data_IF_530103386222
#
_entry.id   IF_530103386222
#
_cell.length_a   1.000
_cell.length_b   1.000
_cell.length_c   1.000
_cell.angle_alpha   90.00
_cell.angle_beta   90.00
_cell.angle_gamma   90.00
#
_symmetry.space_group_name_H-M   'P 1'
#
loop_
_entity.id
_entity.type
_entity.pdbx_description
1 polymer ?
#
# COMPACT_ATOMS: atom_id res chain seq x y z
N UNK A 1 -20.27 1.23 -4.84
CA UNK A 1 -19.09 2.11 -4.04
C UNK A 1 -19.51 3.36 -3.58
N UNK A 2 -20.83 3.73 -2.95
CA UNK A 2 -20.96 4.57 -1.82
C UNK A 2 -20.51 4.02 -0.44
N UNK A 3 -20.55 2.77 0.01
CA UNK A 3 -19.91 2.26 1.00
C UNK A 3 -18.41 2.70 1.65
N UNK A 4 -17.54 2.70 0.31
CA UNK A 4 -16.17 3.01 0.20
C UNK A 4 -15.28 4.91 0.81
N UNK A 5 -16.36 5.55 0.11
CA UNK A 5 -16.25 6.85 0.59
C UNK A 5 -16.88 7.47 1.76
N UNK A 6 -18.10 6.96 2.20
CA UNK A 6 -18.67 7.38 3.35
C UNK A 6 -17.59 7.61 4.41
N UNK A 7 -17.96 8.76 5.14
CA UNK A 7 -17.41 8.98 6.58
C UNK A 7 -17.89 7.98 7.47
N UNK A 8 -17.47 7.42 8.48
CA UNK A 8 -17.84 6.53 9.82
C UNK A 8 -17.52 5.14 9.74
N UNK A 9 -18.13 4.45 10.74
CA UNK A 9 -17.34 3.26 10.93
C UNK A 9 -17.55 2.53 9.73
N UNK A 10 -18.40 2.23 9.36
CA UNK A 10 -18.01 0.80 7.53
C UNK A 10 -16.80 1.30 7.07
N UNK A 11 -16.15 2.44 6.56
CA UNK A 11 -15.59 2.67 5.57
C UNK A 11 -14.39 2.67 6.56
N UNK A 12 -13.87 3.02 8.22
CA UNK A 12 -12.87 2.77 9.05
C UNK A 12 -12.94 0.98 8.83
N UNK A 13 -13.79 0.31 8.86
CA UNK A 13 -13.77 -0.98 9.54
C UNK A 13 -13.06 -1.68 8.12
N UNK A 14 -13.77 -0.96 6.28
CA UNK A 14 -13.09 -1.39 4.90
C UNK A 14 -11.68 -1.34 5.35
N UNK A 15 -11.28 0.37 5.65
CA UNK A 15 -10.00 0.36 6.09
C UNK A 15 -9.23 -0.51 6.59
N UNK A 16 -9.61 -1.07 7.41
CA UNK A 16 -8.88 -2.04 8.55
C UNK A 16 -8.60 -3.56 7.31
N UNK A 17 -10.11 -3.91 7.24
CA UNK A 17 -9.49 -5.00 6.00
C UNK A 17 -8.62 -5.19 5.04
N UNK A 18 -8.78 -3.80 4.58
CA UNK A 18 -8.37 -3.79 2.92
C UNK A 18 -6.56 -3.30 3.25
N UNK A 19 -6.37 -3.27 5.15
CA UNK A 19 -5.30 -3.34 5.31
C UNK A 19 -4.08 -4.51 5.71
N UNK A 20 -5.34 -4.91 6.29
CA UNK A 20 -5.06 -6.28 6.71
C UNK A 20 -5.18 -7.51 5.70
N UNK A 21 -5.85 -7.19 4.51
CA UNK A 21 -5.46 -8.17 3.03
C UNK A 21 -4.30 -8.01 2.38
N UNK A 22 -4.05 -6.66 2.36
CA UNK A 22 -2.41 -6.45 2.32
C UNK A 22 -1.31 -7.59 2.27
N UNK A 23 -1.53 -8.10 3.80
CA UNK A 23 -0.83 -8.80 4.01
C UNK A 23 -0.52 -10.39 3.49
N UNK A 24 -2.00 -10.78 2.50
CA UNK A 24 -1.75 -11.81 1.77
C UNK A 24 -1.01 -11.78 0.36
N UNK A 25 -1.29 -10.33 -0.12
CA UNK A 25 -0.26 -10.31 -0.95
C UNK A 25 1.02 -10.40 -1.36
N UNK A 26 2.02 -10.52 0.15
CA UNK A 26 3.19 -10.75 0.91
C UNK A 26 3.31 -12.07 0.53
N UNK A 27 4.60 -12.62 0.43
CA UNK A 27 5.18 -13.89 0.89
C UNK A 27 4.55 -14.32 2.41
N UNK A 28 4.53 -15.76 2.56
CA UNK A 28 4.55 -16.81 2.19
C UNK A 28 3.04 -17.16 1.04
N UNK A 29 1.99 -15.90 0.59
CA UNK A 29 0.71 -16.03 -0.10
C UNK A 29 1.16 -15.49 -1.67
N UNK A 30 1.71 -14.45 -1.70
CA UNK A 30 2.18 -13.60 -2.69
C UNK A 30 1.01 -13.46 -3.95
N UNK A 31 -0.47 -13.49 -3.24
CA UNK A 31 -1.47 -13.10 -4.22
C UNK A 31 -1.12 -11.74 -4.80
N UNK A 32 -0.70 -11.24 -5.56
CA UNK A 32 -0.17 -10.08 -5.95
C UNK A 32 -1.32 -8.84 -5.81
N UNK A 33 -2.53 -9.56 -6.75
CA UNK A 33 -3.62 -8.68 -7.22
C UNK A 33 -4.36 -7.74 -5.92
N UNK A 34 -4.06 -8.78 -5.05
CA UNK A 34 -4.54 -7.29 -3.66
C UNK A 34 -3.39 -6.82 -3.09
N UNK A 35 -2.66 -6.68 -3.40
CA UNK A 35 -1.83 -5.53 -3.07
C UNK A 35 -2.55 -4.10 -4.05
N UNK A 36 -2.58 -4.00 -5.22
CA UNK A 36 -3.72 -3.52 -6.06
C UNK A 36 -4.81 -2.78 -5.31
N UNK A 37 -5.63 -4.07 -4.95
CA UNK A 37 -7.09 -3.86 -4.75
C UNK A 37 -6.90 -3.30 -3.10
N UNK A 38 -6.60 -3.28 -2.32
CA UNK A 38 -6.08 -3.39 -0.88
C UNK A 38 -5.85 -1.28 -1.22
N UNK A 39 -4.70 -1.19 -1.85
CA UNK A 39 -4.26 0.20 -2.32
C UNK A 39 -5.42 0.94 -2.79
N UNK A 40 -6.09 0.74 -3.60
CA UNK A 40 -6.99 1.05 -4.63
C UNK A 40 -8.30 1.44 -3.90
N UNK A 41 -8.77 0.26 -2.62
CA UNK A 41 -10.03 0.56 -1.63
C UNK A 41 -9.40 1.92 -0.84
N UNK A 42 -7.86 1.84 -0.46
CA UNK A 42 -7.44 2.38 0.37
C UNK A 42 -7.87 4.41 -0.15
N UNK A 43 -6.78 4.65 -1.28
CA UNK A 43 -7.27 5.51 -2.49
C UNK A 43 -8.72 6.29 -2.33
N UNK A 44 -9.78 5.20 -2.87
CA UNK A 44 -11.19 5.14 -2.72
C UNK A 44 -11.59 5.60 -1.94
N UNK A 45 -11.16 5.35 -0.53
CA UNK A 45 -11.79 5.90 0.53
C UNK A 45 -11.37 6.87 1.13
N UNK A 46 -10.44 7.46 0.60
CA UNK A 46 -9.76 8.76 0.95
C UNK A 46 -10.30 10.19 0.16
N UNK A 47 -11.12 9.67 -0.85
CA UNK A 47 -11.46 10.54 -1.53
C UNK A 47 -12.71 12.12 -1.53
N UNK A 48 -13.29 11.71 -0.44
CA UNK A 48 -14.42 12.39 -0.29
C UNK A 48 -14.50 12.71 1.45
N UNK A 49 -13.35 12.65 2.35
CA UNK A 49 -13.12 12.28 3.36
C UNK A 49 -12.70 14.14 3.83
N UNK A 50 -12.94 14.77 4.89
CA UNK A 50 -12.21 16.13 5.35
C UNK A 50 -10.64 15.53 5.56
N UNK A 51 -9.53 16.21 6.00
CA UNK A 51 -8.18 16.03 5.99
C UNK A 51 -8.45 15.08 7.56
N UNK A 52 -9.39 15.20 9.22
CA UNK A 52 -9.40 14.57 10.02
C UNK A 52 -10.18 13.75 10.05
N UNK A 53 -11.04 13.59 8.80
CA UNK A 53 -11.28 11.94 8.32
C UNK A 53 -10.69 11.07 7.87
N UNK A 54 -9.71 11.87 6.59
CA UNK A 54 -9.04 11.14 6.47
C UNK A 54 -7.62 10.41 7.33
N UNK A 55 -7.34 11.50 7.92
CA UNK A 55 -6.36 10.97 9.22
C UNK A 55 -6.55 9.52 9.81
N UNK A 56 -7.78 9.26 10.58
CA UNK A 56 -8.59 8.46 10.96
C UNK A 56 -8.62 7.00 10.12
N UNK A 57 -8.85 7.61 8.59
CA UNK A 57 -9.15 6.48 7.60
C UNK A 57 -7.70 5.57 7.76
N UNK A 58 -6.60 6.68 7.26
CA UNK A 58 -4.79 6.40 7.08
C UNK A 58 -4.80 5.65 8.45
N UNK A 59 -5.26 6.19 9.76
CA UNK A 59 -4.62 4.70 10.87
C UNK A 59 -5.39 3.63 10.69
N UNK A 60 -6.65 3.47 10.24
CA UNK A 60 -7.46 2.72 10.33
C UNK A 60 -7.02 1.32 9.35
N UNK A 61 -6.52 1.82 8.38
CA UNK A 61 -5.60 1.29 7.20
C UNK A 61 -4.43 0.75 7.93
N UNK A 62 -3.46 1.20 8.35
CA UNK A 62 -2.42 0.99 8.97
C UNK A 62 -2.01 0.36 10.00
N UNK A 63 -3.35 0.33 10.80
CA UNK A 63 -3.45 -0.59 11.82
C UNK A 63 -4.10 -2.00 11.21
N UNK A 64 -4.89 -2.41 10.37
CA UNK A 64 -5.11 -3.41 9.69
C UNK A 64 -3.75 -4.24 9.41
N UNK A 65 -3.41 -3.12 8.39
CA UNK A 65 -1.82 -3.86 7.73
C UNK A 65 -0.99 -4.42 8.66
N UNK A 66 -0.35 -3.61 9.97
CA UNK A 66 0.38 -3.96 10.80
C UNK A 66 -0.21 -4.54 12.03
N UNK A 67 -1.53 -4.47 12.20
CA UNK A 67 -1.83 -6.07 13.16
C UNK A 67 -1.97 -7.46 12.55
N UNK A 68 -1.98 -7.40 11.41
CA UNK A 68 -2.08 -8.08 10.58
C UNK A 68 -1.02 -8.94 10.41
N UNK A 69 0.16 -8.40 9.69
CA UNK A 69 1.44 -8.89 9.40
C UNK A 69 2.73 -8.43 10.04
N UNK A 70 2.55 -7.92 11.49
CA UNK A 70 3.15 -7.87 12.50
C UNK A 70 2.84 -8.70 13.18
N UNK A 71 1.65 -9.55 13.54
CA UNK A 71 1.55 -10.37 14.78
C UNK A 71 2.00 -11.47 14.77
N UNK A 72 3.19 -11.81 14.05
CA UNK A 72 4.66 -12.50 15.06
C UNK A 72 5.31 -12.26 15.97
N UNK A 73 5.12 -10.35 16.14
CA UNK A 73 5.68 -9.76 17.31
C UNK A 73 4.87 -10.28 18.85
N UNK A 74 3.78 -10.42 18.79
CA UNK A 74 3.46 -10.78 19.54
C UNK A 74 3.80 -12.29 20.13
N UNK A 75 3.81 -13.46 19.52
CA UNK A 75 5.13 -14.87 20.00
C UNK A 75 6.05 -14.52 20.25
N UNK A 76 6.89 -13.40 19.89
CA UNK A 76 8.10 -13.05 20.15
C UNK A 76 8.14 -12.59 21.30
N UNK A 77 7.66 -11.25 21.91
CA UNK A 77 7.32 -11.00 22.90
C UNK A 77 6.93 -12.17 24.52
N UNK A 78 6.17 -13.00 23.94
CA UNK A 78 5.26 -14.13 24.99
C UNK A 78 6.16 -15.20 24.68
N UNK A 79 6.66 -15.40 23.84
CA UNK A 79 7.41 -17.25 23.97
C UNK A 79 9.18 -16.72 24.61
N UNK A 80 9.80 -15.71 23.93
CA UNK A 80 11.07 -15.57 24.07
C UNK A 80 11.38 -14.30 25.36
N UNK A 81 10.39 -13.31 25.12
CA UNK A 81 10.59 -12.65 26.27
C UNK A 81 9.65 -12.81 27.50
N UNK A 82 9.42 -13.65 27.51
CA UNK A 82 8.78 -14.11 28.84
C UNK A 82 7.36 -13.69 29.40
N UNK A 83 6.75 -12.77 28.29
CA UNK A 83 5.87 -11.46 28.74
C UNK A 83 4.61 -12.42 28.88
N UNK A 84 3.64 -11.86 29.82
CA UNK A 84 2.31 -12.79 30.25
C UNK A 84 1.67 -12.54 28.61
N UNK A 85 0.75 -13.14 28.54
CA UNK A 85 -0.69 -12.85 27.36
C UNK A 85 -1.09 -11.69 27.33
N UNK A 86 -1.47 -10.89 28.33
CA UNK A 86 -2.01 -9.63 28.29
C UNK A 86 -1.03 -8.66 28.19
N UNK A 87 0.02 -8.58 28.96
CA UNK A 87 1.10 -8.01 28.47
C UNK A 87 1.60 -7.72 27.21
N UNK A 88 2.09 -8.84 26.82
CA UNK A 88 2.59 -9.35 25.10
C UNK A 88 1.09 -8.73 23.90
N UNK A 89 -0.16 -8.96 24.77
CA UNK A 89 -1.05 -8.32 23.46
C UNK A 89 -0.98 -7.07 23.94
N UNK A 90 -0.91 -6.08 24.71
CA UNK A 90 -1.02 -5.19 25.11
C UNK A 90 -0.13 -4.31 24.60
N UNK A 91 1.43 -4.88 24.45
CA UNK A 91 2.62 -4.09 23.70
C UNK A 91 2.60 -4.51 22.13
N UNK A 92 2.34 -5.19 22.05
CA UNK A 92 1.28 -5.35 20.50
C UNK A 92 0.48 -4.45 19.77
N UNK A 93 -0.63 -4.31 20.19
CA UNK A 93 -1.71 -3.43 20.38
C UNK A 93 -0.86 -2.10 20.39
N UNK A 94 -0.20 -1.95 21.33
CA UNK A 94 0.64 -0.47 21.10
C UNK A 94 1.51 -0.44 19.69
N UNK A 95 2.60 -1.00 19.81
CA UNK A 95 3.27 -0.93 18.67
C UNK A 95 2.55 -0.93 17.26
N UNK A 96 1.45 -1.41 17.47
CA UNK A 96 0.35 -1.62 16.03
C UNK A 96 -0.31 -0.19 15.74
N UNK A 97 -0.52 0.49 16.82
CA UNK A 97 -1.48 1.72 17.13
C UNK A 97 -0.30 2.69 16.82
N UNK A 98 1.01 2.39 17.62
CA UNK A 98 1.69 3.92 17.31
C UNK A 98 2.61 3.97 15.24
N UNK A 99 2.58 2.23 15.08
CA UNK A 99 3.08 2.03 14.15
C UNK A 99 1.87 2.56 12.76
N UNK A 100 0.48 2.42 12.77
CA UNK A 100 -0.43 2.62 11.99
C UNK A 100 -0.24 4.39 11.80
N UNK A 101 0.29 4.98 12.12
CA UNK A 101 0.27 6.73 11.89
C UNK A 101 1.32 6.66 10.95
N UNK A 102 2.03 6.06 10.19
CA UNK A 102 3.01 6.09 8.86
C UNK A 102 1.88 5.97 7.81
N UNK A 103 0.13 5.99 7.54
CA UNK A 103 -0.58 5.44 6.76
C UNK A 103 -1.25 7.18 7.34
N UNK A 104 -1.64 7.44 8.88
CA UNK A 104 -2.61 8.00 9.11
C UNK A 104 -1.93 9.77 8.30
N UNK A 105 -0.63 9.98 8.77
CA UNK A 105 0.09 11.26 8.44
C UNK A 105 -0.33 11.58 7.17
N UNK A 106 0.40 10.57 6.05
CA UNK A 106 0.26 10.80 4.66
C UNK A 106 -0.90 11.13 4.34
N UNK A 107 -2.27 10.66 4.71
CA UNK A 107 -3.57 10.28 4.26
C UNK A 107 -3.98 11.94 4.58
N UNK A 108 -3.91 12.30 5.64
CA UNK A 108 -3.93 13.85 6.49
C UNK A 108 -3.77 14.87 5.28
N UNK A 109 -1.98 14.52 5.12
CA UNK A 109 -0.85 15.87 4.19
C UNK A 109 -1.46 15.40 2.93
N UNK A 110 -2.02 14.15 1.97
CA UNK A 110 -2.76 14.35 0.99
C UNK A 110 -4.03 15.24 0.88
N UNK A 111 -4.89 14.97 1.86
CA UNK A 111 -6.37 15.61 1.53
C UNK A 111 -6.23 16.79 1.76
N UNK A 112 -5.51 17.40 2.83
CA UNK A 112 -5.49 18.85 3.25
C UNK A 112 -4.83 19.45 2.16
N UNK A 113 -3.82 18.77 1.18
CA UNK A 113 -2.73 19.97 0.91
C UNK A 113 -3.01 19.59 -0.99
N UNK A 114 -2.60 18.01 -1.26
CA UNK A 114 -2.46 17.53 -2.61
C UNK A 114 -3.56 17.34 -3.35
N UNK A 115 -4.57 16.68 -2.55
CA UNK A 115 -6.10 16.18 -3.10
C UNK A 115 -6.22 17.35 -4.18
N UNK A 116 -6.33 16.58 -5.52
CA UNK A 116 -6.92 17.84 -6.57
C UNK A 116 -7.82 16.84 -7.74
N UNK A 117 -8.88 17.44 -7.32
CA UNK A 117 -10.40 16.95 -7.94
C UNK A 117 -10.37 16.98 -9.62
N UNK A 118 -9.51 18.18 -10.04
CA UNK A 118 -9.51 18.08 -11.35
C UNK A 118 -8.29 17.61 -11.76
N UNK A 119 -7.69 17.71 -11.72
CA UNK A 119 -5.95 17.25 -12.20
C UNK A 119 -6.14 15.41 -11.63
N UNK A 120 -6.55 14.51 -11.88
CA UNK A 120 -6.47 13.32 -11.44
C UNK A 120 -5.21 12.39 -11.55
N UNK A 121 -4.62 12.87 -12.25
CA UNK A 121 -3.11 12.48 -12.66
C UNK A 121 -2.25 13.10 -12.08
N UNK A 122 -2.18 14.46 -11.25
CA UNK A 122 -1.55 14.91 -10.66
C UNK A 122 -1.74 14.14 -9.17
N UNK A 123 -2.93 14.53 -8.94
CA UNK A 123 -3.77 13.70 -7.53
C UNK A 123 -2.95 12.36 -7.48
N UNK A 124 -2.92 11.23 -8.36
CA UNK A 124 -2.50 10.29 -8.08
C UNK A 124 -1.09 9.58 -8.03
N UNK A 125 -0.23 10.98 -8.64
CA UNK A 125 0.74 11.03 -8.40
C UNK A 125 1.23 11.91 -7.24
N UNK A 126 0.36 12.85 -6.60
CA UNK A 126 1.16 12.87 -5.35
C UNK A 126 0.61 11.86 -4.28
N UNK A 127 -0.51 11.43 -4.41
CA UNK A 127 -0.50 10.27 -3.58
C UNK A 127 0.12 8.95 -3.71
N UNK A 128 1.02 8.72 -4.90
CA UNK A 128 2.17 7.50 -4.95
C UNK A 128 3.34 7.89 -4.30
N UNK A 129 3.40 9.63 -4.83
CA UNK A 129 4.59 9.89 -3.80
C UNK A 129 4.67 9.86 -2.30
N UNK A 130 3.99 10.30 -1.83
CA UNK A 130 3.38 10.29 -0.50
C UNK A 130 3.17 8.64 0.27
N UNK A 131 2.81 7.53 -0.81
CA UNK A 131 2.62 6.25 -0.39
C UNK A 131 4.40 5.47 -0.15
N UNK A 132 5.45 5.94 -1.06
CA UNK A 132 6.54 5.69 -1.28
C UNK A 132 7.34 6.62 -0.13
N UNK A 133 6.97 7.82 -0.17
CA UNK A 133 7.71 8.85 1.30
C UNK A 133 7.67 8.10 2.46
N UNK A 134 6.51 7.53 3.05
CA UNK A 134 6.16 6.91 3.85
C UNK A 134 7.28 5.49 4.50
N UNK A 135 6.81 5.05 3.14
CA UNK A 135 7.35 3.80 3.15
C UNK A 135 9.18 4.07 3.45
N UNK A 136 10.25 4.88 2.83
CA UNK A 136 11.37 5.37 2.93
C UNK A 136 11.63 5.89 4.29
N UNK A 137 10.83 6.52 4.63
CA UNK A 137 10.80 7.40 5.84
C UNK A 137 10.66 6.28 7.04
N UNK A 138 9.66 5.58 7.03
CA UNK A 138 9.58 4.24 7.80
C UNK A 138 10.76 3.27 8.02
N UNK A 139 11.75 3.80 7.05
CA UNK A 139 12.89 2.88 6.65
C UNK A 139 13.90 3.15 7.65
N UNK A 140 13.92 4.35 8.34
CA UNK A 140 14.93 4.75 8.76
C UNK A 140 14.78 5.79 10.28
N UNK A 141 13.49 5.94 10.14
CA UNK A 141 12.89 6.61 11.38
C UNK A 141 13.22 5.41 12.91
N UNK A 142 13.54 5.92 14.15
CA UNK A 142 13.72 5.71 15.07
C UNK A 142 14.60 3.68 14.82
N UNK A 143 15.55 3.74 14.20
CA UNK A 143 16.34 2.83 14.11
C UNK A 143 15.54 1.71 12.33
N UNK A 144 14.51 1.91 11.89
CA UNK A 144 13.79 1.79 11.08
C UNK A 144 12.79 0.68 11.00
N UNK A 145 11.63 0.38 10.50
CA UNK A 145 10.75 -0.57 10.14
C UNK A 145 10.72 -0.99 8.82
N UNK A 146 11.50 -1.88 8.37
CA UNK A 146 11.22 -2.07 6.69
C UNK A 146 10.36 -3.28 6.45
N UNK A 147 9.80 -3.65 7.35
CA UNK A 147 8.42 -4.40 7.07
C UNK A 147 7.44 -4.20 5.97
N UNK A 148 6.83 -4.76 5.58
CA UNK A 148 5.61 -4.80 4.70
C UNK A 148 5.51 -3.35 4.11
N UNK A 149 6.82 -3.54 2.78
CA UNK A 149 6.81 -2.77 1.96
C UNK A 149 6.05 -3.01 0.52
N UNK A 150 5.15 -2.10 0.44
CA UNK A 150 4.47 -2.83 -0.93
C UNK A 150 4.96 -3.22 -2.44
N UNK A 151 6.05 -3.00 -2.44
CA UNK A 151 6.87 -3.46 -3.24
C UNK A 151 7.01 -4.82 -3.64
N UNK A 152 7.11 -5.06 -2.35
CA UNK A 152 7.73 -6.63 -2.41
C UNK A 152 6.72 -7.33 -2.81
N UNK A 153 5.21 -7.09 -2.78
CA UNK A 153 4.14 -8.05 -3.23
C UNK A 153 4.36 -8.48 -4.61
N UNK A 154 4.94 -7.53 -5.28
CA UNK A 154 5.33 -7.66 -6.49
C UNK A 154 6.67 -8.67 -7.35
N UNK A 155 6.77 -9.64 -6.63
CA UNK A 155 8.22 -10.31 -6.55
C UNK A 155 7.85 -11.03 -7.47
N UNK A 156 6.61 -11.93 -7.75
CA UNK A 156 6.27 -12.59 -9.01
C UNK A 156 4.95 -12.00 -9.30
N UNK A 157 5.31 -10.83 -9.44
CA UNK A 157 3.84 -9.98 -10.20
C UNK A 157 4.73 -9.20 -11.48
N UNK A 158 3.72 -8.47 -12.09
CA UNK A 158 3.87 -7.77 -13.63
C UNK A 158 5.43 -6.79 -12.54
N UNK A 159 4.56 -5.77 -12.18
CA UNK A 159 6.14 -5.35 -11.94
C UNK A 159 7.44 -5.19 -11.32
N UNK A 160 7.41 -6.65 -10.70
CA UNK A 160 9.35 -6.98 -10.54
C UNK A 160 9.96 -6.66 -12.01
N UNK A 161 9.67 -6.98 -13.08
CA UNK A 161 10.88 -6.27 -14.06
C UNK A 161 11.19 -4.17 -13.37
N UNK A 162 10.60 -3.72 -12.79
CA UNK A 162 11.21 -2.54 -12.28
C UNK A 162 12.21 -2.70 -11.20
N UNK A 163 12.40 -3.41 -11.11
CA UNK A 163 13.43 -3.72 -9.70
C UNK A 163 14.72 -3.00 -10.39
N UNK A 164 15.35 -3.57 -11.61
CA UNK A 164 16.74 -3.09 -11.74
C UNK A 164 16.69 -1.68 -11.94
N UNK A 165 15.60 -1.13 -12.06
CA UNK A 165 15.72 0.19 -12.79
C UNK A 165 15.44 1.30 -11.72
N UNK A 166 14.85 0.72 -10.59
CA UNK A 166 14.51 1.65 -9.35
C UNK A 166 14.17 1.36 -7.99
N UNK A 167 14.49 -0.19 -7.93
CA UNK A 167 14.32 -1.31 -6.97
C UNK A 167 13.14 -1.31 -5.94
N UNK A 168 12.95 -1.82 -5.08
CA UNK A 168 11.75 -1.80 -4.67
C UNK A 168 10.88 -0.18 -4.04
N UNK A 169 11.44 0.48 -4.67
CA UNK A 169 10.82 2.17 -4.76
C UNK A 169 10.02 2.36 -5.64
N UNK A 170 10.80 2.05 -6.80
CA UNK A 170 9.67 1.89 -7.82
C UNK A 170 8.86 1.38 -8.47
N UNK A 171 8.76 -0.48 -7.67
CA UNK A 171 7.53 -0.95 -7.64
C UNK A 171 6.42 -0.68 -6.67
N UNK A 172 7.02 0.28 -5.75
CA UNK A 172 5.94 0.61 -4.89
C UNK A 172 5.06 1.65 -5.08
N UNK A 173 6.17 2.72 -5.94
CA UNK A 173 5.21 3.83 -6.65
C UNK A 173 4.44 3.49 -7.59
N UNK A 174 4.79 2.71 -8.57
CA UNK A 174 4.38 2.53 -9.69
C UNK A 174 2.86 1.63 -9.42
N UNK A 175 3.02 0.50 -8.68
CA UNK A 175 1.60 -0.44 -7.40
C UNK A 175 0.78 1.20 -7.19
N UNK A 176 1.05 1.95 -6.41
CA UNK A 176 0.15 3.03 -5.99
C UNK A 176 -0.19 3.77 -6.83
N UNK A 177 0.36 4.38 -7.76
CA UNK A 177 0.02 4.45 -8.95
C UNK A 177 -1.06 4.44 -9.96
N UNK A 178 -0.85 3.23 -10.06
CA UNK A 178 -1.32 2.05 -10.92
C UNK A 178 -3.24 1.63 -10.45
N UNK A 179 -2.98 1.64 -8.95
CA UNK A 179 -4.26 1.33 -7.92
C UNK A 179 -5.30 2.96 -8.31
N UNK A 180 -4.57 4.41 -7.94
CA UNK A 180 -4.89 5.38 -7.85
C UNK A 180 -5.49 6.00 -9.74
N UNK A 181 -5.03 5.41 -11.03
CA UNK A 181 -4.67 5.37 -12.10
C UNK A 181 -6.36 5.10 -12.23
N UNK A 182 -6.15 3.47 -12.27
CA UNK A 182 -7.67 2.57 -12.40
C UNK A 182 -8.50 3.10 -11.37
N UNK A 183 -8.16 3.55 -10.67
CA UNK A 183 -9.79 4.14 -10.01
C UNK A 183 -9.97 5.50 -10.34
N UNK A 184 -9.38 6.39 -10.76
CA UNK A 184 -9.79 7.64 -11.42
C UNK A 184 -10.26 7.44 -12.71
N UNK A 185 -9.93 6.35 -13.08
CA UNK A 185 -9.93 6.25 -14.64
C UNK A 185 -11.60 5.46 -14.76
N UNK A 186 -11.61 4.63 -13.97
CA UNK A 186 -13.05 4.04 -13.49
C UNK A 186 -14.28 5.16 -13.20
N UNK A 187 -13.61 6.38 -12.40
CA UNK A 187 -14.70 7.40 -12.26
C UNK A 187 -14.87 8.52 -13.37
N UNK A 188 -14.41 8.21 -14.23
CA UNK A 188 -14.33 9.06 -15.54
C UNK A 188 -14.62 8.52 -17.34
N UNK A 189 -14.78 7.19 -16.77
CA UNK A 189 -15.22 6.13 -17.51
C UNK A 189 -16.94 6.92 -18.40
N UNK A 190 -17.66 7.02 -17.03
CA UNK A 190 -19.11 7.75 -17.35
C UNK A 190 -19.03 9.44 -17.89
N UNK A 191 -17.68 10.12 -18.36
CA UNK A 191 -17.43 11.15 -18.96
C UNK A 191 -16.46 10.78 -20.19
N UNK A 192 -16.50 9.54 -20.45
CA UNK A 192 -16.28 9.04 -21.90
C UNK A 192 -14.74 9.37 -21.77
N UNK A 193 -13.89 9.37 -20.68
CA UNK A 193 -12.56 9.53 -20.97
C UNK A 193 -11.83 8.17 -20.04
N UNK A 194 -11.44 7.30 -21.22
CA UNK A 194 -11.00 6.34 -20.64
C UNK A 194 -9.57 5.87 -20.56
N UNK A 195 -8.58 7.04 -20.86
CA UNK A 195 -7.49 7.24 -21.19
C UNK A 195 -6.85 7.14 -19.90
N UNK A 196 -7.48 6.97 -18.19
CA UNK A 196 -6.87 6.95 -17.30
C UNK A 196 -6.40 5.34 -17.11
N UNK A 197 -7.86 4.55 -17.40
CA UNK A 197 -7.97 3.47 -17.17
C UNK A 197 -6.79 2.39 -17.97
N UNK A 198 -6.72 3.08 -19.30
CA UNK A 198 -5.59 2.47 -19.93
C UNK A 198 -4.49 2.97 -19.90
N UNK A 199 -3.80 4.15 -19.07
CA UNK A 199 -2.60 4.28 -18.40
C UNK A 199 -2.27 3.67 -17.02
N UNK A 200 -3.22 3.30 -16.14
CA UNK A 200 -2.86 2.05 -15.22
C UNK A 200 -2.71 0.79 -15.99
N UNK A 201 -3.28 0.49 -16.56
CA UNK A 201 -3.10 -0.89 -17.05
C UNK A 201 -1.52 -0.56 -17.84
N UNK A 202 -1.05 0.07 -18.64
CA UNK A 202 -0.19 -0.08 -19.49
C UNK A 202 1.18 0.36 -17.90
N UNK A 203 0.73 1.01 -16.98
CA UNK A 203 1.75 0.84 -16.65
C UNK A 203 1.67 -0.34 -15.20
N UNK A 204 0.93 -1.04 -15.40
CA UNK A 204 0.73 -2.64 -15.05
C UNK A 204 1.55 -3.77 -15.67
N UNK A 205 1.59 -3.33 -17.19
CA UNK A 205 1.55 -4.66 -17.68
C UNK A 205 2.81 -3.89 -18.80
N UNK A 206 3.19 -2.76 -18.97
CA UNK A 206 4.23 -2.46 -19.19
C UNK A 206 5.64 -2.42 -18.78
N UNK A 207 6.09 -2.78 -17.57
CA UNK A 207 7.46 -3.63 -17.14
C UNK A 207 7.31 -5.24 -17.51
N UNK A 208 6.37 -6.00 -17.66
CA UNK A 208 6.81 -7.08 -17.76
C UNK A 208 7.87 -8.10 -18.74
N UNK A 209 7.33 -7.40 -20.25
CA UNK A 209 8.39 -7.81 -21.08
C UNK A 209 9.90 -7.26 -20.20
N UNK A 210 10.30 -6.71 -19.82
CA UNK A 210 11.85 -5.98 -19.22
C UNK A 210 11.77 -7.34 -18.10
N UNK A 211 10.95 -7.30 -16.91
CA UNK A 211 11.12 -8.90 -16.37
C UNK A 211 12.24 -10.25 -17.34
N UNK A 212 11.15 -10.79 -18.15
CA UNK A 212 11.84 -11.41 -18.99
C UNK A 212 13.31 -11.33 -19.55
N UNK A 213 13.46 -10.41 -20.19
CA UNK A 213 14.61 -10.07 -20.77
C UNK A 213 15.97 -9.51 -19.47
N UNK A 214 15.65 -9.81 -18.31
CA UNK A 214 16.43 -9.52 -16.97
C UNK A 214 16.85 -10.83 -16.89
N UNK A 215 16.10 -11.76 -16.24
CA UNK A 215 15.99 -12.94 -15.91
C UNK A 215 16.54 -13.68 -16.66
N UNK A 216 16.37 -13.73 -17.64
CA UNK A 216 16.89 -14.91 -18.65
C UNK A 216 18.79 -14.56 -19.23
N UNK A 217 19.55 -14.59 -17.91
CA UNK A 217 20.46 -14.87 -18.22
C UNK A 217 21.08 -16.07 -18.43
N UNK A 218 21.97 -16.43 -19.36
CA UNK A 218 22.40 -17.64 -19.55
C UNK A 218 22.93 -18.48 -17.75
N UNK A 219 22.18 -19.23 -17.53
CA UNK A 219 23.01 -19.75 -16.30
C UNK A 219 24.61 -20.31 -17.35
N UNK A 220 25.13 -20.14 -17.50
CA UNK A 220 26.60 -20.86 -17.84
C UNK A 220 27.07 -21.61 -16.51
N UNK A 221 26.75 -22.59 -16.39
CA UNK A 221 27.02 -23.69 -15.47
C UNK A 221 27.54 -24.69 -16.14
N UNK A 222 28.39 -24.58 -16.90
CA UNK A 222 29.00 -25.94 -17.95
C UNK A 222 30.61 -25.74 -16.89
N UNK A 223 30.02 -26.40 -16.14
CA UNK A 223 31.44 -27.22 -15.66
C UNK A 223 31.20 -29.13 -15.51
#
# INVERSE_FOLDING_TARGET
MRWTTRPGWPGNLLAVAAGAITTLALAPFDIWPLALLAVGLFYAGLRELSPRQALGRGWFFGFGLFGAGTSWIYYSIHHFGGASVLLAGFLMLLFTAAIAWFFALPAWIWARWLRRNEAPLADALAFAALWVGQEAFRGWFLTGFPWLYSGYSQLDGPLAGLAPIGGMWLISFTLALTAALIYNGMRLVRTGRKGFIAAGVLLLVGPWPVSYTHLTLPTIYSV
#
